data_IF_131722725445
#
_entry.id   IF_131722725445
#
_cell.length_a   1.000
_cell.length_b   1.000
_cell.length_c   1.000
_cell.angle_alpha   90.00
_cell.angle_beta   90.00
_cell.angle_gamma   90.00
#
_symmetry.space_group_name_H-M   'P 1'
#
loop_
_entity.id
_entity.type
_entity.pdbx_description
1 polymer ?
#
# COMPACT_ATOMS: atom_id res chain seq x y z
N UNK A 1 16.92 -8.10 -6.25
CA UNK A 1 17.53 -9.71 -6.35
C UNK A 1 16.58 -10.12 -7.08
N UNK A 2 15.18 -10.88 -6.83
CA UNK A 2 14.26 -11.79 -7.35
C UNK A 2 13.66 -11.34 -8.71
N UNK A 3 13.63 -9.74 -8.55
CA UNK A 3 13.07 -8.90 -9.90
C UNK A 3 13.90 -8.87 -11.26
N UNK A 4 15.28 -8.32 -10.53
CA UNK A 4 16.25 -8.48 -11.53
C UNK A 4 16.76 -10.23 -12.39
N UNK A 5 16.77 -11.21 -10.71
CA UNK A 5 16.91 -12.43 -11.43
C UNK A 5 15.69 -12.83 -12.68
N UNK A 6 14.70 -12.45 -12.73
CA UNK A 6 13.57 -12.56 -13.00
C UNK A 6 14.05 -11.72 -14.54
N UNK A 7 14.16 -10.77 -14.65
CA UNK A 7 14.78 -9.77 -16.12
C UNK A 7 15.98 -10.67 -16.74
N UNK A 8 16.91 -10.95 -15.82
CA UNK A 8 18.18 -11.89 -16.46
C UNK A 8 18.06 -12.96 -17.33
N UNK A 9 16.83 -13.93 -16.57
CA UNK A 9 16.04 -14.97 -17.27
C UNK A 9 15.48 -14.61 -18.57
N UNK A 10 14.86 -13.73 -18.94
CA UNK A 10 13.69 -13.19 -19.87
C UNK A 10 15.04 -13.03 -20.96
N UNK A 11 15.80 -12.20 -20.48
CA UNK A 11 17.03 -12.03 -21.70
C UNK A 11 17.63 -13.25 -21.91
N UNK A 12 18.03 -14.09 -21.32
CA UNK A 12 18.15 -15.38 -21.42
C UNK A 12 17.78 -16.17 -22.68
N UNK A 13 16.30 -15.79 -22.32
CA UNK A 13 15.44 -17.13 -23.05
C UNK A 13 14.69 -16.09 -24.35
N UNK A 14 15.10 -14.90 -24.57
CA UNK A 14 15.25 -13.76 -25.83
C UNK A 14 16.23 -14.13 -26.47
N UNK A 15 17.41 -14.50 -25.91
CA UNK A 15 18.40 -14.99 -26.88
C UNK A 15 19.06 -16.33 -27.08
N UNK A 16 18.31 -17.16 -27.15
CA UNK A 16 18.13 -18.97 -27.08
C UNK A 16 17.16 -18.88 -28.26
N UNK A 17 16.33 -17.48 -28.75
CA UNK A 17 15.82 -17.47 -29.73
C UNK A 17 14.33 -18.68 -29.98
N UNK A 18 13.93 -19.71 -28.98
CA UNK A 18 13.12 -20.54 -29.09
C UNK A 18 12.11 -19.91 -27.70
N UNK A 19 11.54 -18.17 -28.23
CA UNK A 19 10.67 -17.76 -27.84
C UNK A 19 9.44 -17.64 -28.54
N UNK A 20 7.94 -17.62 -27.47
CA UNK A 20 6.63 -17.14 -28.75
C UNK A 20 6.62 -15.89 -28.01
N UNK A 21 6.18 -14.73 -28.83
CA UNK A 21 6.36 -13.76 -28.57
C UNK A 21 4.95 -13.09 -27.07
N UNK A 22 4.18 -13.64 -27.65
CA UNK A 22 3.13 -14.09 -26.02
C UNK A 22 3.72 -14.23 -25.04
N UNK A 23 4.86 -14.86 -24.42
CA UNK A 23 5.10 -15.31 -23.29
C UNK A 23 6.26 -14.29 -22.73
N UNK A 24 7.02 -13.65 -23.44
CA UNK A 24 7.72 -12.55 -23.56
C UNK A 24 6.62 -10.69 -23.01
N UNK A 25 5.55 -11.04 -24.12
CA UNK A 25 4.50 -9.50 -23.25
C UNK A 25 3.95 -10.34 -22.26
N UNK A 26 2.99 -10.94 -21.64
CA UNK A 26 2.99 -12.05 -20.44
C UNK A 26 3.66 -11.77 -19.48
N UNK A 27 5.28 -12.19 -19.18
CA UNK A 27 6.03 -12.14 -18.37
C UNK A 27 6.43 -10.33 -18.24
N UNK A 28 6.93 -9.63 -18.98
CA UNK A 28 7.02 -8.12 -18.61
C UNK A 28 6.21 -7.64 -18.05
N UNK A 29 4.24 -7.76 -18.38
CA UNK A 29 3.36 -7.66 -17.74
C UNK A 29 3.28 -7.72 -16.90
N UNK A 30 3.50 -8.96 -16.43
CA UNK A 30 3.74 -9.43 -14.87
C UNK A 30 4.78 -9.00 -13.76
N UNK A 31 6.10 -8.65 -14.40
CA UNK A 31 7.12 -8.16 -13.82
C UNK A 31 6.40 -6.54 -13.80
N UNK A 32 5.95 -5.96 -14.26
CA UNK A 32 5.72 -4.41 -13.94
C UNK A 32 4.37 -4.38 -13.41
N UNK A 33 3.54 -5.19 -12.97
CA UNK A 33 2.11 -5.39 -12.10
C UNK A 33 3.11 -5.69 -10.59
N UNK A 34 4.28 -6.41 -10.79
CA UNK A 34 4.98 -6.76 -9.50
C UNK A 34 5.43 -5.40 -9.39
N UNK A 35 6.18 -4.60 -9.87
CA UNK A 35 7.24 -3.85 -9.39
C UNK A 35 5.82 -2.79 -8.99
N UNK A 36 5.54 -2.40 -9.76
CA UNK A 36 3.86 -1.16 -9.29
C UNK A 36 3.78 -1.55 -7.99
N UNK A 37 3.18 -2.32 -7.74
CA UNK A 37 2.61 -3.09 -6.14
C UNK A 37 3.38 -2.90 -5.28
N UNK A 38 5.00 -3.14 -5.51
CA UNK A 38 6.15 -3.23 -4.71
C UNK A 38 6.25 -1.86 -4.07
N UNK A 39 6.20 -1.29 -5.33
CA UNK A 39 6.58 0.55 -5.20
C UNK A 39 5.73 1.19 -4.61
N UNK A 40 4.26 0.81 -4.89
CA UNK A 40 2.87 1.23 -3.97
C UNK A 40 3.44 1.05 -2.34
N UNK A 41 3.80 -0.21 -2.14
CA UNK A 41 3.52 -0.80 -0.92
C UNK A 41 4.95 -0.38 0.02
N UNK A 42 5.63 -0.19 -0.91
CA UNK A 42 7.11 0.28 0.06
C UNK A 42 6.82 1.66 0.54
N UNK A 43 6.13 2.65 -0.76
CA UNK A 43 5.85 4.09 -0.20
C UNK A 43 4.68 4.08 1.21
N UNK A 44 4.02 3.32 1.10
CA UNK A 44 3.21 3.15 1.99
C UNK A 44 3.41 2.49 3.37
N UNK A 45 4.32 1.98 3.75
CA UNK A 45 5.37 1.79 4.59
C UNK A 45 6.44 2.80 4.80
N UNK A 46 6.96 3.46 4.10
CA UNK A 46 7.72 5.01 4.29
C UNK A 46 6.83 5.87 5.06
N UNK A 47 5.40 6.16 4.67
CA UNK A 47 4.97 6.64 5.01
C UNK A 47 4.37 6.55 6.62
N UNK A 48 3.84 5.62 6.64
CA UNK A 48 3.78 5.23 8.36
C UNK A 48 5.23 5.22 8.85
N UNK A 49 6.00 4.81 8.97
CA UNK A 49 7.64 4.63 9.45
C UNK A 49 7.74 6.30 9.60
N UNK A 50 7.71 7.54 8.87
CA UNK A 50 7.64 8.10 8.77
C UNK A 50 6.84 8.98 9.72
N UNK A 51 6.06 8.91 9.57
CA UNK A 51 4.66 9.08 10.58
C UNK A 51 4.76 8.63 12.15
N UNK A 52 4.83 7.56 12.26
CA UNK A 52 5.80 7.53 13.49
C UNK A 52 6.90 7.98 14.32
N UNK A 53 8.17 8.23 13.19
CA UNK A 53 9.38 8.76 13.34
C UNK A 53 8.64 10.43 13.75
N UNK A 54 7.71 11.02 13.08
CA UNK A 54 7.65 12.05 13.57
C UNK A 54 6.05 11.89 15.26
N UNK A 55 5.42 11.27 15.47
CA UNK A 55 5.10 11.14 16.82
C UNK A 55 5.88 10.45 17.90
N UNK A 56 7.21 10.22 17.90
CA UNK A 56 7.76 10.00 18.76
C UNK A 56 8.90 11.20 19.00
N UNK A 57 9.17 12.11 17.85
CA UNK A 57 9.81 12.90 18.01
C UNK A 57 9.30 14.02 18.65
N UNK A 58 7.91 14.69 18.41
CA UNK A 58 6.79 15.59 18.84
C UNK A 58 6.67 14.76 20.90
N UNK A 59 6.20 13.79 20.75
CA UNK A 59 6.29 13.07 22.24
C UNK A 59 7.92 13.35 23.41
N UNK A 60 9.00 12.88 22.37
CA UNK A 60 10.37 13.55 23.12
C UNK A 60 10.04 14.76 23.13
N UNK A 61 10.05 15.92 22.22
CA UNK A 61 9.54 17.76 22.44
C UNK A 61 9.04 18.12 23.44
N UNK A 62 7.92 17.09 23.90
CA UNK A 62 6.91 17.49 24.63
C UNK A 62 7.39 17.17 25.86
N UNK A 63 7.95 16.29 26.09
CA UNK A 63 8.63 15.82 27.71
C UNK A 63 10.09 16.54 28.02
N UNK A 64 10.93 17.06 26.88
CA UNK A 64 11.63 17.69 27.38
C UNK A 64 11.31 19.26 27.39
N UNK A 65 10.43 19.59 26.89
CA UNK A 65 9.40 20.91 27.43
C UNK A 65 9.01 20.90 28.93
N UNK A 66 8.10 19.61 29.35
CA UNK A 66 7.87 19.19 30.74
C UNK A 66 9.02 18.60 31.84
N UNK A 67 9.82 18.24 31.70
CA UNK A 67 10.89 17.77 32.09
C UNK A 67 12.09 18.67 32.43
N UNK A 68 12.67 19.67 31.75
CA UNK A 68 13.28 20.98 31.89
C UNK A 68 12.49 21.99 33.11
N UNK A 69 11.23 22.17 32.36
CA UNK A 69 10.58 23.30 33.53
C UNK A 69 10.27 22.37 35.20
N UNK A 70 10.37 20.91 35.24
CA UNK A 70 10.26 20.43 36.85
C UNK A 70 12.04 20.00 37.19
N UNK A 71 12.72 20.37 36.36
CA UNK A 71 14.58 20.91 36.74
C UNK A 71 14.36 21.62 37.40
N UNK A 72 13.48 23.10 36.75
CA UNK A 72 14.19 24.88 37.08
C UNK A 72 13.16 24.71 38.41
N UNK A 73 12.44 23.63 38.39
CA UNK A 73 11.65 24.05 39.73
C UNK A 73 11.82 23.75 41.14
N UNK A 74 12.64 22.27 40.92
CA UNK A 74 13.58 22.06 42.30
C UNK A 74 15.30 22.70 42.75
N UNK A 75 15.20 23.68 42.06
CA UNK A 75 16.79 25.11 42.28
C UNK A 75 16.27 25.80 43.24
N UNK A 76 15.04 26.43 43.49
CA UNK A 76 14.42 27.56 44.06
C UNK A 76 13.32 27.44 45.24
N UNK A 77 13.58 26.21 46.44
CA UNK A 77 12.72 26.23 47.39
C UNK A 77 13.80 26.02 48.85
N UNK A 78 14.79 26.70 49.09
CA UNK A 78 15.08 27.14 50.64
C UNK A 78 14.16 28.32 50.68
N UNK A 79 13.03 28.35 50.98
CA UNK A 79 11.86 29.57 51.37
C UNK A 79 10.73 29.25 51.80
N UNK A 80 10.74 29.02 53.26
CA UNK A 80 9.78 28.69 53.81
C UNK A 80 8.13 28.79 53.47
N UNK A 81 7.40 27.87 52.93
CA UNK A 81 6.40 27.90 52.61
C UNK A 81 5.36 27.89 53.92
N UNK A 82 4.79 29.14 53.78
CA UNK A 82 3.84 29.72 54.14
C UNK A 82 2.31 28.66 54.08
N UNK A 83 1.89 28.09 54.87
CA UNK A 83 0.11 27.10 53.94
C UNK A 83 -0.76 28.38 53.91
N UNK A 84 -0.78 28.67 52.48
CA UNK A 84 -2.04 29.51 52.02
C UNK A 84 -3.16 28.47 51.43
N UNK A 85 -4.33 28.58 51.90
CA UNK A 85 -5.68 27.70 52.01
C UNK A 85 -6.24 27.36 50.62
N UNK A 86 -6.70 26.07 50.32
CA UNK A 86 -6.87 25.88 48.89
C UNK A 86 -7.98 27.00 48.91
N UNK A 87 -9.01 27.31 47.45
CA UNK A 87 -10.02 28.28 47.17
C UNK A 87 -10.98 28.54 47.38
N UNK A 88 -11.55 26.84 47.94
CA UNK A 88 -13.22 26.77 47.96
C UNK A 88 -13.31 27.26 49.74
N UNK A 89 -13.49 28.10 50.02
CA UNK A 89 -13.99 28.34 51.51
C UNK A 89 -14.54 30.41 51.04
N UNK A 90 -15.88 29.85 51.33
CA UNK A 90 -16.65 31.10 52.10
C UNK A 90 -18.41 31.11 51.22
N UNK A 91 -19.45 30.37 51.56
CA UNK A 91 -20.52 30.33 52.38
C UNK A 91 -21.62 31.55 51.71
N UNK A 92 -22.54 31.29 51.26
CA UNK A 92 -23.64 31.22 52.33
C UNK A 92 -25.05 30.67 51.84
N UNK A 93 -25.59 29.65 52.65
CA UNK A 93 -27.03 28.67 52.16
C UNK A 93 -28.74 29.81 52.18
N UNK A 94 -29.41 29.34 51.88
CA UNK A 94 -30.03 27.83 52.33
C UNK A 94 -30.68 26.77 51.83
N UNK A 95 -31.36 25.52 51.56
CA UNK A 95 -32.60 24.73 51.64
C UNK A 95 -32.74 23.33 50.70
N UNK A 96 -32.87 22.52 51.50
CA UNK A 96 -33.30 21.57 50.21
C UNK A 96 -32.67 20.13 50.18
N UNK A 97 -33.02 18.95 51.60
CA UNK A 97 -33.23 17.65 51.78
C UNK A 97 -32.36 16.75 50.96
N UNK A 98 -31.78 15.82 51.93
CA UNK A 98 -31.86 14.61 51.49
C UNK A 98 -29.88 14.04 51.30
N UNK A 99 -29.38 14.03 52.20
CA UNK A 99 -29.14 12.59 52.94
C UNK A 99 -28.02 11.34 52.49
N UNK A 100 -26.68 11.52 52.58
CA UNK A 100 -26.19 10.29 53.31
C UNK A 100 -24.26 10.83 53.40
N UNK A 101 -24.20 11.09 54.46
CA UNK A 101 -22.65 10.62 55.14
C UNK A 101 -22.89 9.55 56.80
N UNK A 102 -21.83 9.14 56.73
CA UNK A 102 -21.12 9.03 58.05
C UNK A 102 -20.13 9.50 57.90
N UNK A 103 -19.41 10.47 58.28
CA UNK A 103 -18.20 11.30 58.84
C UNK A 103 -17.82 10.09 60.16
N UNK A 104 -15.92 9.95 60.64
CA UNK A 104 -15.61 10.94 61.29
C UNK A 104 -13.85 10.33 61.73
N UNK A 105 -13.05 11.06 60.89
CA UNK A 105 -12.41 11.97 61.53
C UNK A 105 -11.66 11.29 62.79
N UNK A 106 -10.55 11.01 63.34
CA UNK A 106 -9.25 11.35 64.47
C UNK A 106 -8.28 11.47 63.66
N UNK A 107 -7.62 12.84 64.01
CA UNK A 107 -6.63 13.44 64.00
C UNK A 107 -5.89 12.67 65.84
N UNK A 108 -4.79 12.52 65.05
CA UNK A 108 -3.49 12.11 66.53
C UNK A 108 -2.10 12.24 66.01
N UNK A 109 -1.39 12.68 66.45
CA UNK A 109 -0.13 12.91 65.69
C UNK A 109 0.87 11.86 65.25
N UNK A 110 1.65 11.93 64.35
CA UNK A 110 3.15 11.83 64.25
C UNK A 110 3.65 11.74 62.59
N UNK A 111 4.62 12.85 62.46
CA UNK A 111 5.39 12.91 61.77
C UNK A 111 6.63 12.12 62.02
N UNK A 112 7.15 11.57 60.88
CA UNK A 112 7.64 11.37 59.96
C UNK A 112 7.58 10.79 58.74
N UNK A 113 6.96 11.27 57.43
CA UNK A 113 6.98 10.93 56.31
C UNK A 113 7.56 11.34 54.83
N UNK A 114 8.08 12.56 55.03
CA UNK A 114 8.88 13.37 54.35
C UNK A 114 10.27 12.59 53.23
N UNK A 115 10.70 11.31 54.49
CA UNK A 115 11.78 10.06 53.74
C UNK A 115 11.03 9.60 52.75
N UNK A 116 9.71 9.19 53.05
CA UNK A 116 9.06 8.27 52.10
C UNK A 116 8.35 9.10 50.57
N UNK A 117 7.96 10.25 50.40
CA UNK A 117 8.34 11.20 49.44
C UNK A 117 9.85 11.33 48.75
N UNK A 118 10.67 11.44 49.19
CA UNK A 118 12.29 11.49 48.72
C UNK A 118 12.24 10.09 47.93
N UNK A 119 12.11 8.99 48.96
CA UNK A 119 12.47 8.29 47.65
C UNK A 119 11.76 7.71 46.70
N UNK A 120 10.74 7.94 46.51
CA UNK A 120 9.96 7.45 44.89
C UNK A 120 10.17 8.53 44.17
N UNK A 121 11.02 9.90 44.31
CA UNK A 121 11.67 11.19 43.63
C UNK A 121 12.70 10.37 43.36
N UNK A 122 13.74 9.74 43.82
CA UNK A 122 14.85 9.16 43.45
C UNK A 122 15.01 7.82 42.74
N UNK A 123 13.64 6.89 42.71
CA UNK A 123 13.65 5.71 41.99
C UNK A 123 13.22 6.55 40.52
N UNK A 124 12.76 7.65 40.41
CA UNK A 124 12.17 7.51 38.85
C UNK A 124 12.98 7.84 37.87
N UNK A 125 14.61 8.54 38.44
CA UNK A 125 15.58 9.05 37.81
C UNK A 125 16.49 8.17 36.68
N UNK A 126 16.18 6.63 37.64
CA UNK A 126 17.39 5.80 36.53
C UNK A 126 16.75 5.39 35.44
N UNK A 127 15.63 5.06 35.60
CA UNK A 127 14.28 4.41 34.93
C UNK A 127 14.01 4.92 33.38
N UNK A 128 14.48 6.62 33.48
CA UNK A 128 14.24 7.49 32.17
C UNK A 128 15.07 7.70 31.45
N UNK A 129 16.51 7.32 32.41
CA UNK A 129 17.25 7.62 30.86
C UNK A 129 17.19 6.33 30.28
N UNK A 130 17.50 5.30 30.94
CA UNK A 130 17.52 3.90 30.12
C UNK A 130 16.19 4.15 29.12
N UNK A 131 14.96 4.59 29.27
CA UNK A 131 14.04 4.83 28.27
C UNK A 131 14.18 5.66 27.35
N UNK A 132 15.21 6.83 27.82
CA UNK A 132 15.27 7.73 26.29
C UNK A 132 16.47 7.17 25.43
N UNK A 133 17.55 6.76 26.27
CA UNK A 133 18.70 5.65 25.40
C UNK A 133 18.12 4.30 24.47
N UNK A 134 16.97 3.75 24.82
CA UNK A 134 16.09 2.67 24.00
C UNK A 134 15.41 3.41 23.10
N UNK A 135 15.00 4.86 23.11
CA UNK A 135 14.45 5.23 22.22
C UNK A 135 15.02 6.19 21.04
N UNK A 136 15.84 6.48 21.71
CA UNK A 136 17.29 6.82 20.48
C UNK A 136 17.64 5.57 19.59
N UNK A 137 17.73 4.68 19.92
CA UNK A 137 18.37 3.49 19.20
C UNK A 137 16.85 2.90 18.36
N UNK A 138 15.86 3.02 18.65
CA UNK A 138 14.78 2.57 17.66
C UNK A 138 14.58 3.83 16.91
N UNK A 139 14.57 4.85 17.43
CA UNK A 139 14.86 6.27 16.13
C UNK A 139 15.81 6.30 15.12
N UNK A 140 16.68 5.94 15.39
CA UNK A 140 18.27 5.46 14.53
C UNK A 140 18.10 4.26 13.85
N UNK A 141 16.91 3.23 14.33
CA UNK A 141 16.69 2.26 12.98
C UNK A 141 15.56 2.55 12.46
N UNK A 142 14.38 3.21 12.98
CA UNK A 142 13.67 3.54 11.92
C UNK A 142 13.94 4.20 10.50
N UNK A 143 15.24 5.23 11.52
CA UNK A 143 15.98 6.31 10.18
C UNK A 143 16.19 5.88 9.04
N UNK A 144 17.16 4.52 9.89
CA UNK A 144 17.97 3.70 8.62
C UNK A 144 16.76 2.94 7.97
N UNK A 145 16.02 2.67 8.49
CA UNK A 145 14.83 1.48 7.59
C UNK A 145 14.13 2.14 6.61
N UNK A 146 13.68 3.65 6.62
CA UNK A 146 13.46 4.69 5.67
C UNK A 146 14.43 5.20 4.70
N UNK A 147 16.25 5.04 5.17
CA UNK A 147 16.84 5.25 4.13
C UNK A 147 17.22 3.89 3.12
N UNK A 148 16.74 2.82 3.79
CA UNK A 148 16.81 1.38 2.72
C UNK A 148 15.73 1.52 2.26
N UNK A 149 14.36 1.85 2.57
CA UNK A 149 13.65 1.98 1.79
C UNK A 149 13.19 2.56 0.37
N UNK A 150 14.09 4.19 0.96
CA UNK A 150 14.35 4.94 -0.42
C UNK A 150 15.33 4.89 -1.51
N UNK A 151 16.41 3.63 -1.09
CA UNK A 151 16.95 3.01 -1.81
C UNK A 151 16.45 1.71 -3.45
N UNK A 152 15.58 1.18 -2.59
CA UNK A 152 14.45 0.17 -3.06
C UNK A 152 13.88 1.25 -3.67
N UNK A 153 13.19 2.22 -3.73
CA UNK A 153 12.79 3.00 -4.28
C UNK A 153 13.30 3.52 -5.36
N UNK A 154 14.37 4.24 -4.99
CA UNK A 154 15.24 4.85 -6.32
C UNK A 154 15.42 3.83 -7.24
N UNK A 155 15.69 2.79 -6.85
CA UNK A 155 15.63 1.65 -8.10
C UNK A 155 14.63 1.03 -9.03
N UNK A 156 13.71 1.04 -8.24
CA UNK A 156 12.16 0.54 -9.04
C UNK A 156 11.69 1.75 -9.48
N UNK A 157 11.96 3.63 -9.20
CA UNK A 157 11.67 4.17 -10.03
C UNK A 157 13.01 4.39 -10.83
N UNK A 158 13.81 4.12 -11.71
CA UNK A 158 14.75 3.76 -12.73
C UNK A 158 14.31 2.74 -13.68
N UNK A 159 13.38 1.47 -12.91
CA UNK A 159 13.40 -0.01 -13.07
C UNK A 159 11.89 0.50 -14.43
N UNK A 160 11.29 1.39 -13.48
CA UNK A 160 10.00 1.67 -14.10
C UNK A 160 10.26 2.86 -14.91
N UNK A 161 11.15 3.89 -14.93
CA UNK A 161 11.31 4.63 -16.03
C UNK A 161 11.86 4.28 -17.38
N UNK A 162 12.99 3.38 -16.82
CA UNK A 162 13.69 2.96 -17.96
C UNK A 162 13.21 2.15 -18.76
N UNK A 163 11.78 1.13 -18.23
CA UNK A 163 11.08 0.32 -18.99
C UNK A 163 10.01 1.30 -19.32
N UNK A 164 9.89 2.48 -19.35
CA UNK A 164 9.38 3.49 -20.65
C UNK A 164 7.66 2.77 -20.32
N UNK A 165 6.59 3.50 -19.65
CA UNK A 165 5.50 3.38 -20.00
C UNK A 165 4.17 2.74 -20.55
N UNK A 166 4.09 1.25 -19.37
CA UNK A 166 3.13 0.83 -19.93
C UNK A 166 1.67 1.60 -19.73
N UNK A 167 1.59 2.49 -20.67
CA UNK A 167 -0.13 2.72 -20.73
C UNK A 167 -0.82 1.53 -21.08
N UNK A 168 -0.80 0.55 -19.97
CA UNK A 168 -2.17 -0.65 -20.52
C UNK A 168 -2.60 -1.08 -21.97
N UNK A 169 -1.25 -2.16 -22.10
CA UNK A 169 -1.51 -2.75 -23.65
C UNK A 169 -2.63 -3.30 -23.72
N UNK A 170 -3.69 -2.39 -23.81
CA UNK A 170 -4.97 -2.75 -24.64
C UNK A 170 -4.96 -3.22 -26.31
N UNK A 171 -4.22 -2.23 -26.13
CA UNK A 171 -3.73 -1.73 -28.17
C UNK A 171 -3.15 -3.05 -28.98
N UNK A 172 -2.30 -3.58 -27.94
CA UNK A 172 -1.48 -5.02 -28.95
C UNK A 172 -2.42 -5.89 -29.10
N UNK A 173 -3.23 -6.57 -27.73
CA UNK A 173 -4.25 -7.18 -28.18
C UNK A 173 -5.14 -6.77 -29.42
N UNK A 174 -5.44 -5.59 -30.12
CA UNK A 174 -6.25 -5.32 -30.44
C UNK A 174 -5.85 -5.38 -31.83
N UNK A 175 -4.88 -5.23 -32.41
CA UNK A 175 -4.21 -5.32 -32.99
C UNK A 175 -3.76 -6.81 -33.81
N UNK A 176 -3.87 -7.87 -32.79
CA UNK A 176 -3.62 -9.14 -32.94
C UNK A 176 -5.61 -9.59 -33.55
N UNK A 177 -6.37 -9.03 -32.58
CA UNK A 177 -7.52 -9.24 -32.97
C UNK A 177 -7.93 -8.73 -33.95
N UNK A 178 -7.65 -7.75 -34.43
CA UNK A 178 -8.05 -7.12 -36.13
C UNK A 178 -7.55 -8.12 -36.81
N UNK A 179 -5.95 -8.72 -36.68
CA UNK A 179 -5.54 -9.49 -37.46
C UNK A 179 -6.32 -11.01 -37.97
N UNK A 180 -6.67 -11.29 -37.09
CA UNK A 180 -7.33 -12.81 -36.36
C UNK A 180 -8.88 -12.39 -37.25
N UNK A 181 -9.21 -11.34 -37.20
CA UNK A 181 -10.86 -10.96 -37.09
C UNK A 181 -10.73 -10.88 -39.26
N UNK A 182 -9.84 -10.07 -39.54
CA UNK A 182 -9.65 -10.07 -40.68
C UNK A 182 -9.36 -11.44 -41.63
N UNK A 183 -8.32 -11.98 -41.05
CA UNK A 183 -8.22 -13.49 -41.63
C UNK A 183 -9.22 -14.50 -41.91
N UNK A 184 -10.00 -14.34 -40.38
CA UNK A 184 -11.25 -15.11 -40.54
C UNK A 184 -12.43 -14.15 -41.42
N UNK A 185 -12.86 -13.46 -41.79
CA UNK A 185 -13.82 -12.59 -42.89
C UNK A 185 -12.77 -12.97 -44.02
N UNK A 186 -11.43 -12.90 -44.21
CA UNK A 186 -11.24 -13.85 -45.65
C UNK A 186 -11.45 -14.70 -46.15
N UNK A 187 -10.85 -15.79 -45.16
CA UNK A 187 -11.60 -17.38 -44.58
C UNK A 187 -13.43 -17.43 -45.12
N UNK A 188 -13.98 -16.99 -44.70
CA UNK A 188 -15.67 -16.66 -44.58
C UNK A 188 -15.90 -16.13 -45.96
N UNK A 189 -15.60 -15.36 -46.40
CA UNK A 189 -15.67 -14.49 -47.53
C UNK A 189 -14.73 -15.71 -49.31
N UNK A 190 -13.78 -16.07 -48.79
CA UNK A 190 -13.18 -17.02 -49.73
C UNK A 190 -14.61 -18.60 -49.88
N UNK A 191 -14.71 -18.86 -48.79
CA UNK A 191 -16.22 -20.14 -48.61
C UNK A 191 -17.64 -19.83 -49.16
N UNK A 192 -17.58 -18.31 -48.92
CA UNK A 192 -19.07 -17.98 -49.77
C UNK A 192 -18.91 -18.43 -51.32
N UNK A 193 -17.66 -17.76 -51.80
CA UNK A 193 -17.15 -17.62 -52.94
C UNK A 193 -17.50 -18.98 -53.80
N UNK A 194 -16.83 -19.97 -53.06
CA UNK A 194 -16.74 -21.12 -53.21
C UNK A 194 -18.16 -21.80 -53.92
N UNK A 195 -18.72 -21.70 -52.62
CA UNK A 195 -20.13 -22.25 -52.49
C UNK A 195 -21.24 -21.88 -53.83
N UNK A 196 -21.19 -20.32 -53.63
CA UNK A 196 -21.69 -19.18 -54.78
C UNK A 196 -21.38 -20.04 -56.33
N UNK A 197 -20.32 -19.94 -56.35
CA UNK A 197 -19.57 -20.83 -57.46
C UNK A 197 -20.37 -22.34 -57.88
N UNK A 198 -20.09 -23.08 -56.93
CA UNK A 198 -20.91 -24.24 -57.02
C UNK A 198 -22.46 -23.96 -57.63
N UNK A 199 -22.90 -23.22 -56.89
CA UNK A 199 -24.79 -22.98 -57.59
C UNK A 199 -24.50 -22.63 -59.20
N UNK A 200 -24.31 -22.25 -59.23
CA UNK A 200 -23.87 -21.63 -61.13
C UNK A 200 -24.02 -22.97 -61.82
N UNK A 201 -22.61 -23.27 -61.17
CA UNK A 201 -22.35 -24.73 -61.69
C UNK A 201 -23.50 -25.71 -62.11
N UNK A 202 -24.49 -25.88 -60.56
CA UNK A 202 -25.24 -26.73 -60.67
C UNK A 202 -26.40 -26.45 -61.57
N UNK A 203 -26.77 -25.00 -61.63
CA UNK A 203 -27.71 -24.68 -62.52
C UNK A 203 -27.56 -24.78 -64.31
N UNK A 204 -26.15 -24.85 -64.71
CA UNK A 204 -26.10 -25.23 -65.59
C UNK A 204 -25.94 -26.91 -66.03
N UNK A 205 -25.62 -27.48 -65.10
CA UNK A 205 -25.66 -29.26 -65.60
C UNK A 205 -27.59 -29.23 -65.64
N UNK A 206 -27.80 -28.95 -64.66
CA UNK A 206 -29.30 -29.25 -64.49
C UNK A 206 -30.36 -28.42 -66.00
N UNK A 207 -29.95 -27.52 -66.60
CA UNK A 207 -30.18 -26.87 -67.90
C UNK A 207 -29.89 -27.85 -69.04
N UNK A 208 -28.77 -28.18 -69.20
CA UNK A 208 -28.04 -29.24 -70.00
C UNK A 208 -29.17 -30.59 -69.93
N UNK A 209 -29.30 -31.00 -68.57
CA UNK A 209 -29.96 -32.28 -68.33
C UNK A 209 -31.87 -31.99 -69.09
N UNK A 210 -32.01 -30.63 -68.79
CA UNK A 210 -33.55 -30.37 -69.02
C UNK A 210 -33.57 -30.50 -71.00
N UNK A 211 -32.61 -29.91 -71.63
CA UNK A 211 -32.59 -29.76 -72.59
C UNK A 211 -32.29 -30.77 -73.57
N UNK A 212 -31.58 -32.11 -72.83
CA UNK A 212 -31.53 -33.44 -73.52
C UNK A 212 -32.74 -34.05 -73.18
N UNK A 213 -33.47 -34.01 -71.99
CA UNK A 213 -34.47 -34.44 -72.19
C UNK A 213 -36.00 -33.70 -72.76
N UNK A 214 -35.97 -32.44 -73.00
CA UNK A 214 -36.84 -31.95 -74.19
C UNK A 214 -36.28 -32.77 -75.52
N UNK A 215 -35.03 -32.65 -76.20
CA UNK A 215 -34.97 -33.18 -77.43
C UNK A 215 -35.47 -34.90 -76.88
N UNK A 216 -34.97 -35.33 -76.22
CA UNK A 216 -35.54 -37.00 -75.97
C UNK A 216 -37.05 -36.97 -76.40
N UNK A 217 -38.21 -36.22 -75.57
CA UNK A 217 -39.27 -36.17 -75.63
C UNK A 217 -39.38 -36.09 -77.08
N UNK A 218 -38.79 -35.24 -77.70
CA UNK A 218 -39.23 -35.18 -79.15
C UNK A 218 -39.01 -35.40 -80.50
N UNK A 219 -37.81 -36.19 -80.07
CA UNK A 219 -37.43 -37.34 -81.32
C UNK A 219 -37.36 -38.81 -81.13
N UNK A 220 -37.87 -39.40 -79.75
CA UNK A 220 -37.88 -40.74 -79.46
C UNK A 220 -39.48 -41.07 -79.46
N UNK A 221 -39.95 -39.87 -78.02
CA UNK A 221 -41.62 -40.34 -78.44
C UNK A 221 -41.98 -39.54 -79.75
#
# INVERSE_FOLDING_TARGET
>A
MALSDLQTLQNMEIADGSYSHDKVGHYTAVCDDLKTRLMGATKQFQDVLTARSENMKAHENRKQLFSAKNAAVDNQNNAKAVPEPPPWSSSSTPSGSLQQQPLRRSAIENAPSQQMEMSMLQQTVPRQESYSQNRAVALHSVESTITELSGIFTHLATMVTQQGELAIRIDDNMDESLVNVEGARSALLQHLTRISSNRWLMIKIFAVIILFLIVFLFFVA
#
